data_IF_071380923849
#
_entry.id   IF_071380923849
#
_cell.length_a   1.000
_cell.length_b   1.000
_cell.length_c   1.000
_cell.angle_alpha   90.00
_cell.angle_beta   90.00
_cell.angle_gamma   90.00
#
_symmetry.space_group_name_H-M   'P 1'
#
loop_
_entity.id
_entity.type
_entity.pdbx_description
1 polymer ?
#
# COMPACT_ATOMS: atom_id res chain seq x y z
N UNK A 1 25.33 12.52 -3.79
CA UNK A 1 26.45 13.33 -2.72
C UNK A 1 27.99 12.32 -2.88
N UNK A 2 28.75 12.61 -3.10
CA UNK A 2 30.22 12.37 -3.52
C UNK A 2 31.18 11.99 -1.92
N UNK A 3 31.81 10.96 -2.07
CA UNK A 3 32.85 10.40 -1.07
C UNK A 3 33.84 10.10 -1.27
N UNK A 4 35.13 10.38 -0.53
CA UNK A 4 36.03 9.88 -1.18
C UNK A 4 36.20 8.51 -0.45
N UNK A 5 36.78 6.99 -1.85
CA UNK A 5 37.21 6.05 -1.19
C UNK A 5 37.99 5.70 -0.15
N UNK A 6 38.07 5.02 0.50
CA UNK A 6 39.27 4.38 1.89
C UNK A 6 39.73 3.63 1.01
N UNK A 7 40.92 3.31 1.00
CA UNK A 7 41.78 2.59 0.49
C UNK A 7 42.48 1.61 1.76
N UNK A 8 42.92 0.30 1.38
CA UNK A 8 43.07 -0.78 2.99
C UNK A 8 44.46 -0.16 3.43
N UNK A 9 45.43 0.61 3.12
CA UNK A 9 45.76 1.61 3.42
C UNK A 9 45.66 2.37 4.55
N UNK A 10 44.64 2.95 4.82
CA UNK A 10 43.83 4.39 5.23
C UNK A 10 43.80 5.53 4.10
N UNK A 11 44.71 5.39 3.35
CA UNK A 11 44.31 6.99 2.21
C UNK A 11 43.27 6.92 1.43
N UNK A 12 42.71 8.12 0.69
CA UNK A 12 42.12 8.59 0.65
C UNK A 12 42.05 8.24 -1.10
N UNK A 13 41.42 7.52 -1.57
CA UNK A 13 41.68 7.03 -3.19
C UNK A 13 40.50 7.90 -3.88
N UNK A 14 39.81 7.44 -5.25
CA UNK A 14 39.16 8.72 -6.11
C UNK A 14 37.65 8.71 -5.29
N UNK A 15 36.99 10.09 -5.71
CA UNK A 15 35.74 10.32 -5.65
C UNK A 15 34.86 8.85 -6.01
N UNK A 16 34.07 8.84 -5.72
CA UNK A 16 32.81 7.90 -5.34
C UNK A 16 31.31 8.58 -5.29
N UNK A 17 30.41 8.34 -6.13
CA UNK A 17 29.21 8.28 -6.07
C UNK A 17 28.71 7.52 -4.81
N UNK A 18 28.11 7.95 -3.89
CA UNK A 18 27.34 7.66 -2.71
C UNK A 18 25.85 7.40 -2.60
N UNK A 19 25.16 8.45 -2.90
CA UNK A 19 23.89 8.46 -2.82
C UNK A 19 23.50 9.08 -4.58
N UNK A 20 23.27 8.14 -5.51
CA UNK A 20 22.61 8.18 -6.57
C UNK A 20 20.70 8.47 -5.77
N UNK A 21 20.26 9.88 -6.48
CA UNK A 21 19.15 10.34 -5.95
C UNK A 21 18.09 9.64 -7.19
N UNK A 22 17.19 8.85 -6.93
CA UNK A 22 16.55 8.19 -8.46
C UNK A 22 16.17 9.25 -9.28
N UNK A 23 16.30 8.76 -10.54
CA UNK A 23 15.85 9.43 -11.61
C UNK A 23 14.21 9.52 -11.55
N UNK A 24 13.73 10.52 -12.26
CA UNK A 24 12.29 11.16 -12.03
C UNK A 24 11.21 9.51 -12.57
N UNK A 25 12.32 8.74 -13.63
CA UNK A 25 11.21 7.49 -14.35
C UNK A 25 11.39 6.66 -13.09
N UNK A 26 12.57 6.36 -12.54
CA UNK A 26 12.99 5.58 -11.61
C UNK A 26 11.54 5.44 -10.31
N UNK A 27 11.49 6.83 -9.59
CA UNK A 27 10.12 7.73 -8.93
C UNK A 27 9.01 7.20 -9.53
N UNK A 28 8.61 7.48 -10.58
CA UNK A 28 7.25 6.87 -11.08
C UNK A 28 7.18 5.79 -10.98
N UNK A 29 8.17 4.78 -11.80
CA UNK A 29 7.78 3.29 -11.55
C UNK A 29 7.95 3.10 -10.10
N UNK A 30 8.33 3.43 -9.06
CA UNK A 30 8.25 3.22 -7.92
C UNK A 30 7.07 3.13 -7.34
N UNK A 31 6.55 4.84 -7.51
CA UNK A 31 5.36 5.24 -7.23
C UNK A 31 3.87 4.36 -7.92
N UNK A 32 4.15 4.20 -9.12
CA UNK A 32 3.05 3.34 -9.51
C UNK A 32 2.99 1.65 -9.49
N UNK A 33 4.35 1.08 -8.88
CA UNK A 33 4.33 0.08 -8.22
C UNK A 33 3.52 -0.21 -6.77
N UNK A 34 3.97 1.03 -5.83
CA UNK A 34 3.07 1.29 -4.65
C UNK A 34 1.20 1.64 -4.81
N UNK A 35 1.36 2.01 -5.65
CA UNK A 35 -0.16 2.49 -5.76
C UNK A 35 -0.90 1.44 -6.35
N UNK A 36 -0.60 0.25 -7.60
CA UNK A 36 -0.98 -0.74 -7.69
C UNK A 36 -1.05 -1.44 -6.71
N UNK A 37 -0.18 -2.06 -5.55
CA UNK A 37 -0.17 -2.60 -4.70
C UNK A 37 -1.78 -2.09 -3.62
N UNK A 38 -1.24 -1.03 -3.37
CA UNK A 38 -2.06 -0.37 -2.69
C UNK A 38 -3.71 -0.86 -3.43
N UNK A 39 -4.14 -0.61 -4.67
CA UNK A 39 -5.53 -0.98 -4.53
C UNK A 39 -5.70 -2.07 -4.47
N UNK A 40 -4.48 -3.66 -4.82
CA UNK A 40 -4.97 -4.76 -4.56
C UNK A 40 -5.39 -4.66 -2.93
N UNK A 41 -4.83 -4.07 -2.44
CA UNK A 41 -4.73 -4.47 -0.87
C UNK A 41 -6.24 -3.81 -0.39
N UNK A 42 -6.83 -2.60 -1.31
CA UNK A 42 -8.07 -1.54 -0.80
C UNK A 42 -9.30 -2.26 -1.76
N UNK A 43 -9.36 -3.75 -1.37
CA UNK A 43 -10.59 -4.97 -1.88
C UNK A 43 -11.76 -4.21 -0.69
N UNK A 44 -11.56 -3.61 -0.35
CA UNK A 44 -12.76 -3.01 0.74
C UNK A 44 -14.13 -2.98 -0.28
N UNK A 45 -14.24 -2.83 -1.20
CA UNK A 45 -15.62 -2.55 -2.18
C UNK A 45 -16.29 -4.18 -2.48
N UNK A 46 -15.62 -5.01 -2.40
CA UNK A 46 -16.11 -6.47 -2.67
C UNK A 46 -16.48 -6.88 -1.03
N UNK A 47 -15.60 -6.46 0.23
CA UNK A 47 -15.83 -6.93 1.79
C UNK A 47 -17.20 -6.24 2.11
N UNK A 48 -17.14 -4.92 1.57
CA UNK A 48 -18.21 -3.90 2.00
C UNK A 48 -19.81 -4.58 1.18
N UNK A 49 -19.58 -4.92 0.48
CA UNK A 49 -20.82 -5.54 -0.70
C UNK A 49 -21.05 -7.25 0.36
N UNK A 50 -19.74 -7.44 0.41
CA UNK A 50 -20.17 -9.40 1.17
C UNK A 50 -20.70 -8.83 2.57
N UNK A 51 -20.12 -7.88 3.26
CA UNK A 51 -21.14 -7.60 4.66
C UNK A 51 -22.18 -6.76 4.94
N UNK A 52 -22.70 -5.97 3.66
CA UNK A 52 -24.04 -5.01 3.60
C UNK A 52 -24.99 -5.97 3.29
N UNK A 53 -24.68 -6.96 2.54
CA UNK A 53 -26.17 -7.80 2.16
C UNK A 53 -26.85 -8.58 3.13
N UNK A 54 -25.94 -9.80 3.65
CA UNK A 54 -26.14 -10.14 4.54
C UNK A 54 -26.88 -9.18 6.64
N UNK A 55 -26.21 -8.03 6.35
CA UNK A 55 -26.67 -7.22 7.71
C UNK A 55 -27.68 -6.96 7.40
N UNK A 56 -27.96 -6.17 5.89
CA UNK A 56 -29.36 -5.50 5.53
C UNK A 56 -30.79 -6.73 5.44
N UNK A 57 -30.27 -8.19 5.18
CA UNK A 57 -31.29 -9.37 5.43
C UNK A 57 -31.23 -9.66 6.64
N UNK A 58 -30.45 -9.35 7.42
CA UNK A 58 -30.79 -9.86 9.23
C UNK A 58 -31.56 -8.76 9.92
N UNK A 59 -31.40 -7.34 9.32
CA UNK A 59 -31.90 -6.34 10.04
C UNK A 59 -33.74 -6.67 9.62
N UNK A 60 -34.12 -6.96 8.36
CA UNK A 60 -35.29 -7.18 8.24
C UNK A 60 -35.75 -8.46 8.10
N UNK A 61 -35.05 -9.35 8.92
CA UNK A 61 -35.40 -10.79 9.58
C UNK A 61 -35.94 -10.26 11.03
N UNK A 62 -35.06 -9.85 11.53
CA UNK A 62 -35.43 -8.95 13.04
C UNK A 62 -36.14 -8.29 12.93
N UNK A 63 -36.83 -7.24 11.92
CA UNK A 63 -38.03 -6.64 12.07
C UNK A 63 -39.36 -7.47 11.97
N UNK A 64 -39.39 -8.63 11.12
CA UNK A 64 -40.27 -9.52 11.00
C UNK A 64 -40.51 -10.29 11.89
N UNK A 65 -39.56 -10.88 13.11
CA UNK A 65 -39.50 -11.11 13.89
C UNK A 65 -40.01 -10.72 15.34
N UNK A 66 -39.90 -8.89 15.17
CA UNK A 66 -40.35 -8.39 16.29
C UNK A 66 -41.54 -7.64 15.93
N UNK A 67 -42.01 -7.57 14.47
CA UNK A 67 -43.48 -7.46 14.10
C UNK A 67 -44.64 -8.06 14.02
N UNK A 68 -44.19 -9.38 14.16
CA UNK A 68 -45.24 -10.30 14.13
C UNK A 68 -45.77 -11.47 15.09
N UNK A 69 -45.85 -10.14 16.40
CA UNK A 69 -47.11 -10.47 17.13
C UNK A 69 -48.31 -10.92 16.81
N UNK A 70 -48.92 -11.95 16.49
CA UNK A 70 -49.82 -12.69 16.63
C UNK A 70 -49.89 -13.96 17.69
#
# INVERSE_FOLDING_TARGET
MLRRRRLPDGTFGELEIVVTIPTTEEQVMSLGEQLAQEKVKNQKDILINNLGTPLTQLKLDMISMNGGGD
#
